data_IF_436331011366
#
_entry.id   IF_436331011366
#
_cell.length_a   1.000
_cell.length_b   1.000
_cell.length_c   1.000
_cell.angle_alpha   90.00
_cell.angle_beta   90.00
_cell.angle_gamma   90.00
#
_symmetry.space_group_name_H-M   'P 1'
#
loop_
_entity.id
_entity.type
_entity.pdbx_description
1 polymer ?
#
# COMPACT_ATOMS: atom_id res chain seq x y z
N UNK A 1 1.43 -28.94 4.16
CA UNK A 1 0.47 -28.44 4.66
C UNK A 1 -0.51 -28.53 3.36
N UNK A 2 -2.09 -28.91 3.09
CA UNK A 2 -2.74 -28.70 2.28
C UNK A 2 -3.46 -27.64 2.44
N UNK A 3 -2.97 -26.99 1.51
CA UNK A 3 -3.63 -25.14 1.70
C UNK A 3 -5.21 -25.83 1.30
N UNK A 4 -5.87 -24.83 2.15
CA UNK A 4 -7.36 -24.86 1.65
C UNK A 4 -7.68 -23.66 0.74
N UNK A 5 -8.42 -23.79 -0.32
CA UNK A 5 -8.85 -22.67 -1.40
C UNK A 5 -9.75 -21.69 -0.51
N UNK A 6 -9.19 -20.59 -0.58
CA UNK A 6 -9.41 -19.32 0.38
C UNK A 6 -11.17 -19.20 -0.98
N UNK A 7 -12.42 -19.01 -0.42
CA UNK A 7 -13.05 -18.12 -1.05
C UNK A 7 -13.08 -17.35 -0.86
N UNK A 8 -13.57 -16.12 -1.87
CA UNK A 8 -13.36 -14.55 -1.78
C UNK A 8 -14.36 -13.68 -2.60
N UNK A 9 -15.06 -13.27 -2.29
CA UNK A 9 -15.74 -11.99 -3.96
C UNK A 9 -14.57 -11.08 -3.99
N UNK A 10 -14.75 -10.95 -5.03
CA UNK A 10 -13.90 -9.51 -5.59
C UNK A 10 -14.76 -9.02 -6.48
N UNK A 11 -14.90 -7.70 -6.23
CA UNK A 11 -15.63 -6.97 -7.56
C UNK A 11 -14.55 -7.03 -9.08
N UNK A 12 -14.87 -6.15 -10.08
CA UNK A 12 -14.49 -6.82 -10.85
C UNK A 12 -13.20 -5.58 -10.90
N UNK A 13 -12.92 -4.45 -10.20
CA UNK A 13 -11.59 -3.51 -10.42
C UNK A 13 -10.52 -4.39 -9.25
N UNK A 14 -11.16 -5.06 -8.25
CA UNK A 14 -10.14 -5.90 -7.56
C UNK A 14 -9.48 -7.06 -8.23
N UNK A 15 -10.45 -7.74 -8.93
CA UNK A 15 -10.03 -9.09 -9.82
C UNK A 15 -9.43 -8.38 -10.76
N UNK A 16 -9.38 -7.26 -11.82
CA UNK A 16 -7.93 -6.82 -12.65
C UNK A 16 -6.56 -6.49 -11.67
N UNK A 17 -7.01 -5.92 -10.38
CA UNK A 17 -5.42 -6.01 -9.54
C UNK A 17 -4.99 -7.49 -9.54
N UNK A 18 -5.70 -8.04 -9.17
CA UNK A 18 -5.10 -9.45 -8.30
C UNK A 18 -4.51 -10.36 -9.53
N UNK A 19 -5.35 -10.20 -10.99
CA UNK A 19 -5.04 -10.46 -12.31
C UNK A 19 -3.56 -10.10 -12.47
N UNK A 20 -3.74 -8.77 -12.89
CA UNK A 20 -2.24 -7.80 -12.91
C UNK A 20 -0.77 -8.12 -12.25
N UNK A 21 -1.64 -9.03 -10.72
CA UNK A 21 -0.29 -8.95 -10.25
C UNK A 21 -0.07 -10.66 -10.47
N UNK A 22 -0.58 -11.64 -10.75
CA UNK A 22 -0.26 -12.54 -11.12
C UNK A 22 0.07 -13.17 -12.68
N UNK A 23 0.16 -11.79 -13.38
CA UNK A 23 0.76 -11.94 -14.72
C UNK A 23 2.08 -11.58 -14.93
N UNK A 24 3.28 -11.24 -13.68
CA UNK A 24 4.08 -11.00 -13.48
C UNK A 24 5.08 -11.56 -13.66
N UNK A 25 6.10 -11.70 -14.30
CA UNK A 25 7.39 -12.84 -14.52
C UNK A 25 7.71 -12.99 -13.45
N UNK A 26 8.34 -14.34 -13.32
CA UNK A 26 9.14 -14.92 -12.05
C UNK A 26 10.35 -13.37 -12.20
N UNK A 27 10.43 -12.95 -11.69
CA UNK A 27 11.94 -12.46 -11.47
C UNK A 27 11.61 -11.06 -9.98
N UNK A 28 13.40 -11.03 -9.53
CA UNK A 28 13.61 -10.33 -8.40
C UNK A 28 12.99 -9.03 -7.95
N UNK A 29 12.73 -8.83 -9.04
CA UNK A 29 11.41 -7.21 -9.15
C UNK A 29 10.70 -7.70 -8.84
N UNK A 30 9.92 -8.79 -9.39
CA UNK A 30 8.35 -9.26 -9.06
C UNK A 30 8.23 -9.92 -7.48
N UNK A 31 9.45 -9.94 -6.71
CA UNK A 31 9.36 -10.03 -5.44
C UNK A 31 9.36 -8.74 -4.69
N UNK A 32 10.40 -8.06 -4.84
CA UNK A 32 10.15 -6.94 -4.79
C UNK A 32 8.96 -5.37 -4.77
N UNK A 33 8.30 -5.89 -5.71
CA UNK A 33 7.14 -5.39 -6.02
C UNK A 33 6.53 -6.07 -4.84
N UNK A 34 5.83 -7.49 -4.84
CA UNK A 34 4.95 -7.40 -3.61
C UNK A 34 5.56 -7.24 -2.40
N UNK A 35 6.43 -7.22 -1.72
CA UNK A 35 6.96 -6.42 -0.43
C UNK A 35 6.55 -5.22 -0.54
N UNK A 36 6.91 -4.23 -1.32
CA UNK A 36 6.20 -3.10 -1.03
C UNK A 36 5.21 -2.91 -1.20
N UNK A 37 4.18 -3.85 -1.86
CA UNK A 37 2.59 -3.80 -2.05
C UNK A 37 2.18 -4.15 -0.48
N UNK A 38 2.46 -5.38 0.35
CA UNK A 38 2.45 -5.65 1.00
C UNK A 38 2.70 -4.67 2.42
N UNK A 39 3.57 -3.85 2.47
CA UNK A 39 4.33 -2.95 3.48
C UNK A 39 3.67 -1.72 3.29
N UNK A 40 3.18 -1.32 1.89
CA UNK A 40 2.31 -0.53 1.76
C UNK A 40 0.69 -0.46 2.30
N UNK A 41 0.27 -1.31 2.21
CA UNK A 41 -0.95 -1.92 2.09
C UNK A 41 -1.01 -2.16 3.90
N UNK A 42 0.02 -2.79 4.29
CA UNK A 42 -0.35 -2.91 5.98
C UNK A 42 0.14 -1.48 6.70
N UNK A 43 0.88 -0.13 5.97
CA UNK A 43 1.04 0.92 6.60
C UNK A 43 -0.46 1.22 6.13
N UNK A 44 -1.12 1.84 5.00
CA UNK A 44 -1.95 2.23 4.96
C UNK A 44 -3.36 1.39 5.68
N UNK A 45 -3.72 0.42 5.98
CA UNK A 45 -4.69 -0.45 6.98
C UNK A 45 -3.95 -0.12 8.54
N UNK A 46 -2.96 -0.01 8.47
CA UNK A 46 -2.47 0.42 10.02
C UNK A 46 -1.76 1.99 9.95
N UNK A 47 -2.36 2.94 10.27
CA UNK A 47 -1.38 4.71 9.97
C UNK A 47 -1.14 4.76 11.44
N UNK A 48 0.42 3.59 11.52
CA UNK A 48 1.19 4.05 12.53
C UNK A 48 2.10 5.81 12.01
N UNK A 49 1.13 6.66 12.47
CA UNK A 49 1.47 7.81 12.94
C UNK A 49 1.84 7.94 14.43
N UNK A 50 3.00 7.78 14.59
CA UNK A 50 3.78 7.51 15.93
C UNK A 50 4.26 9.24 16.68
N UNK A 51 3.77 10.49 15.23
CA UNK A 51 3.67 11.12 15.39
C UNK A 51 3.15 12.00 16.88
N UNK A 52 3.46 12.48 17.72
CA UNK A 52 2.64 13.13 19.05
C UNK A 52 2.10 14.76 18.23
N UNK A 53 0.97 15.05 17.73
CA UNK A 53 0.76 16.28 17.47
C UNK A 53 1.22 17.02 18.63
N UNK A 54 1.44 18.54 18.63
CA UNK A 54 1.82 19.75 19.40
C UNK A 54 1.18 19.56 21.01
N UNK A 55 -0.05 19.26 20.66
CA UNK A 55 -0.65 18.82 21.12
C UNK A 55 -0.90 17.65 22.10
N UNK A 56 0.11 16.75 22.02
CA UNK A 56 0.19 15.25 22.58
C UNK A 56 -0.77 14.10 21.92
N UNK A 57 -1.93 14.69 21.60
CA UNK A 57 -2.50 13.75 20.57
C UNK A 57 -1.73 12.85 19.26
N UNK A 58 -2.31 11.37 19.39
CA UNK A 58 -2.17 10.62 18.40
C UNK A 58 -2.42 11.23 16.78
N UNK A 59 -1.97 11.50 15.90
CA UNK A 59 -2.02 12.13 14.56
C UNK A 59 -3.34 11.50 13.97
N UNK A 60 -4.51 12.95 13.53
CA UNK A 60 -5.82 11.91 12.77
C UNK A 60 -5.48 11.22 11.59
N UNK A 61 -5.89 11.96 10.51
CA UNK A 61 -6.01 11.34 8.99
C UNK A 61 -4.48 11.79 8.22
N UNK A 62 -4.01 10.84 8.02
CA UNK A 62 -2.76 10.47 7.11
C UNK A 62 -2.26 12.36 6.12
N UNK A 63 -3.97 12.48 5.97
CA UNK A 63 -3.72 13.98 4.97
C UNK A 63 -3.57 14.75 5.62
N UNK A 64 -4.10 15.14 6.93
CA UNK A 64 -4.07 16.00 8.13
C UNK A 64 -2.72 16.48 9.25
N UNK A 65 -2.23 15.41 9.47
CA UNK A 65 -1.90 15.09 10.46
C UNK A 65 -0.03 15.01 10.68
N UNK A 66 0.42 14.53 10.21
CA UNK A 66 2.07 14.79 10.26
C UNK A 66 2.83 14.74 9.14
N UNK A 67 4.13 15.29 9.33
CA UNK A 67 5.49 15.51 8.10
C UNK A 67 5.72 13.65 7.63
N UNK A 68 5.19 12.99 8.15
CA UNK A 68 5.61 11.63 7.29
C UNK A 68 4.54 10.95 7.44
N UNK A 69 3.58 11.12 7.42
CA UNK A 69 2.48 11.32 6.19
C UNK A 69 2.44 11.58 4.90
N UNK A 70 2.43 13.02 5.14
CA UNK A 70 2.89 13.62 3.62
C UNK A 70 4.21 13.11 2.82
N UNK A 71 5.13 12.48 3.58
CA UNK A 71 6.09 12.06 2.96
C UNK A 71 5.62 10.75 2.11
N UNK A 72 4.76 9.95 2.61
CA UNK A 72 4.53 8.60 2.25
C UNK A 72 3.51 9.41 0.95
N UNK A 73 2.41 10.47 0.94
CA UNK A 73 1.50 11.06 0.03
C UNK A 73 2.94 11.50 -1.40
N UNK A 74 3.28 12.09 -1.21
CA UNK A 74 4.42 12.73 -2.05
C UNK A 74 5.32 11.71 -2.92
N UNK A 75 5.35 10.42 -2.01
CA UNK A 75 5.78 9.65 -2.56
C UNK A 75 4.88 8.31 -3.60
N UNK A 76 3.67 8.65 -3.10
CA UNK A 76 2.56 7.46 -3.82
C UNK A 76 2.12 8.96 -5.29
N UNK A 77 2.14 10.12 -5.05
CA UNK A 77 2.18 11.11 -6.40
C UNK A 77 3.63 11.13 -6.97
N UNK A 78 4.65 10.91 -6.65
CA UNK A 78 5.62 10.72 -7.71
C UNK A 78 5.82 9.85 -8.24
N UNK A 79 5.33 8.70 -7.82
CA UNK A 79 5.56 7.04 -8.60
C UNK A 79 4.15 7.03 -9.30
N UNK A 80 2.87 7.58 -9.39
CA UNK A 80 1.61 7.89 -9.95
C UNK A 80 2.19 8.81 -11.35
N UNK A 81 3.13 9.78 -10.83
CA UNK A 81 3.81 10.61 -12.15
C UNK A 81 5.03 10.07 -13.02
N UNK A 82 5.66 9.04 -12.44
CA UNK A 82 6.59 8.01 -13.13
C UNK A 82 6.10 6.55 -13.89
N UNK A 83 4.39 6.09 -13.61
CA UNK A 83 4.01 5.32 -14.11
C UNK A 83 3.31 5.87 -15.37
N UNK A 84 2.28 7.02 -15.38
CA UNK A 84 1.72 7.37 -16.19
C UNK A 84 3.00 8.24 -17.51
N UNK A 85 4.05 7.62 -17.57
CA UNK A 85 5.01 8.62 -18.53
C UNK A 85 4.89 7.19 -19.31
#
# INVERSE_FOLDING_TARGET
>A
MSQKPVQVELNEAEWRLVQAIRALPESSLRGRVHGVLEDLLFYVANPRCQGMGAEGFPCGEPVTSCEACHEVWDLLDSLATRVKA
#
